data_IF_217432231529
#
_entry.id   IF_217432231529
#
_cell.length_a   1.000
_cell.length_b   1.000
_cell.length_c   1.000
_cell.angle_alpha   90.00
_cell.angle_beta   90.00
_cell.angle_gamma   90.00
#
_symmetry.space_group_name_H-M   'P 1'
#
loop_
_entity.id
_entity.type
_entity.pdbx_description
1 polymer ?
#
# COMPACT_ATOMS: atom_id res chain seq x y z
N UNK A 1 7.34 8.99 18.89
CA UNK A 1 7.16 7.90 19.04
C UNK A 1 7.47 7.12 17.97
N UNK A 2 6.48 6.87 16.70
CA UNK A 2 6.84 6.55 15.79
C UNK A 2 8.02 7.31 14.92
N UNK A 3 9.01 6.29 14.36
CA UNK A 3 9.73 6.84 13.57
C UNK A 3 10.19 6.76 11.92
N UNK A 4 8.65 5.60 11.48
CA UNK A 4 9.11 5.13 10.51
C UNK A 4 7.47 4.82 10.44
N UNK A 5 6.94 4.88 9.54
CA UNK A 5 5.35 4.99 8.80
C UNK A 5 5.53 4.04 7.85
N UNK A 6 4.62 2.65 7.41
CA UNK A 6 4.72 2.31 6.21
C UNK A 6 3.25 2.60 5.94
N UNK A 7 2.58 2.79 4.34
CA UNK A 7 1.21 3.65 4.03
C UNK A 7 1.14 2.49 2.64
N UNK A 8 0.38 0.98 2.89
CA UNK A 8 -0.17 0.20 1.78
C UNK A 8 -1.18 1.30 0.89
N UNK A 9 -0.71 1.31 -0.26
CA UNK A 9 -1.16 1.90 -0.95
C UNK A 9 -1.74 1.55 -2.17
N UNK A 10 -3.27 1.16 -2.53
CA UNK A 10 -3.65 0.36 -4.05
C UNK A 10 -4.51 1.62 -5.16
N UNK A 11 -4.33 2.92 -4.63
CA UNK A 11 -5.05 3.68 -5.20
C UNK A 11 -6.53 3.95 -4.93
N UNK A 12 -7.12 3.32 -4.12
CA UNK A 12 -8.56 3.55 -3.88
C UNK A 12 -8.88 4.60 -2.99
N UNK A 13 -10.13 4.67 -3.13
CA UNK A 13 -10.51 5.98 -2.35
C UNK A 13 -10.11 6.10 -0.59
N UNK A 14 -10.21 4.25 -0.24
CA UNK A 14 -10.07 3.77 1.12
C UNK A 14 -8.82 3.68 1.30
N UNK A 15 -7.69 3.79 0.59
CA UNK A 15 -6.16 3.71 0.60
C UNK A 15 -5.75 4.96 0.57
N UNK A 16 -6.71 6.08 -0.08
CA UNK A 16 -6.18 7.77 -0.20
C UNK A 16 -6.08 8.70 1.40
N UNK A 17 -7.71 7.87 1.36
CA UNK A 17 -7.83 8.31 3.14
C UNK A 17 -6.88 7.90 4.23
N UNK A 18 -6.55 6.16 4.32
CA UNK A 18 -5.58 5.86 5.37
C UNK A 18 -4.07 6.51 5.12
N UNK A 19 -3.50 6.86 3.31
CA UNK A 19 -2.74 7.83 3.12
C UNK A 19 -3.03 9.27 3.74
N UNK A 20 -4.23 10.03 4.05
CA UNK A 20 -3.95 11.26 4.63
C UNK A 20 -4.08 11.03 6.73
N UNK A 21 -4.23 9.78 6.79
CA UNK A 21 -4.40 9.41 8.31
C UNK A 21 -2.55 9.53 8.31
N UNK A 22 -1.73 8.71 7.55
CA UNK A 22 -0.33 8.34 7.76
C UNK A 22 0.59 9.14 7.81
N UNK A 23 0.11 10.64 6.56
CA UNK A 23 0.99 11.56 6.74
C UNK A 23 1.13 12.70 7.76
N UNK A 24 -0.22 12.61 8.23
CA UNK A 24 -0.93 13.29 9.23
C UNK A 24 0.10 12.94 11.14
N UNK A 25 0.37 11.57 10.84
CA UNK A 25 1.20 11.04 11.86
C UNK A 25 2.64 11.13 11.64
N UNK A 26 2.89 10.94 10.61
CA UNK A 26 4.21 11.16 10.42
C UNK A 26 5.00 12.85 10.12
N UNK A 27 3.66 13.78 10.02
CA UNK A 27 3.88 15.01 10.55
C UNK A 27 4.11 15.59 12.00
N UNK A 28 3.61 14.95 12.70
CA UNK A 28 3.37 14.68 14.13
C UNK A 28 4.14 14.19 14.82
N UNK A 29 5.05 13.04 14.29
CA UNK A 29 6.02 12.13 15.22
C UNK A 29 7.49 12.68 14.47
N UNK A 30 7.66 13.42 13.45
CA UNK A 30 8.70 13.82 12.27
C UNK A 30 9.51 12.20 11.93
N UNK A 31 8.19 11.81 11.46
CA UNK A 31 8.83 10.43 11.24
C UNK A 31 9.16 10.49 9.37
N UNK A 32 9.89 9.30 8.98
CA UNK A 32 9.82 9.11 7.48
C UNK A 32 8.54 8.07 6.73
N UNK A 33 7.85 8.23 5.89
CA UNK A 33 6.91 7.63 4.98
C UNK A 33 7.73 6.90 4.13
N UNK A 34 6.94 5.56 4.22
CA UNK A 34 7.30 4.82 2.75
C UNK A 34 5.62 4.19 2.02
N UNK A 35 5.61 4.90 1.22
CA UNK A 35 4.17 3.96 0.78
C UNK A 35 4.45 2.64 -0.20
N UNK A 36 3.98 1.76 -0.09
CA UNK A 36 3.89 0.14 -0.93
C UNK A 36 2.58 0.37 -1.68
N UNK A 37 3.17 0.05 -3.47
CA UNK A 37 2.14 -0.54 -4.18
C UNK A 37 2.81 -2.21 -3.99
N UNK A 38 1.54 -3.21 -4.00
CA UNK A 38 1.83 -4.52 -4.14
C UNK A 38 1.05 -5.06 -5.44
N UNK A 39 1.73 -5.32 -6.82
CA UNK A 39 1.17 -5.73 -7.69
C UNK A 39 0.91 -7.18 -7.59
N UNK A 40 -0.41 -7.64 -7.13
CA UNK A 40 -1.02 -9.10 -7.34
C UNK A 40 -0.35 -9.90 -8.41
N UNK A 41 -0.19 -11.19 -8.51
CA UNK A 41 0.51 -11.90 -9.12
C UNK A 41 -0.02 -12.05 -10.69
N UNK A 42 0.10 -12.26 -11.59
CA UNK A 42 -0.39 -11.97 -13.27
C UNK A 42 -1.02 -13.15 -13.33
N UNK A 43 -2.60 -13.28 -13.43
CA UNK A 43 -3.60 -14.27 -13.19
C UNK A 43 -3.67 -15.16 -14.10
N UNK A 44 -2.67 -16.42 -14.59
CA UNK A 44 -2.39 -17.32 -15.01
C UNK A 44 -3.44 -18.38 -15.09
N UNK A 45 -4.24 -17.73 -16.45
CA UNK A 45 -6.08 -18.32 -16.78
C UNK A 45 -5.66 -19.24 -17.84
N UNK A 46 -5.80 -20.41 -17.08
CA UNK A 46 -6.28 -21.64 -18.43
C UNK A 46 -4.89 -21.72 -19.06
N UNK A 47 -4.49 -23.14 -19.38
CA UNK A 47 -3.81 -23.79 -20.44
C UNK A 47 -2.30 -23.70 -21.30
N UNK A 48 -1.51 -23.29 -19.63
CA UNK A 48 -0.10 -24.32 -20.66
C UNK A 48 0.45 -23.12 -21.26
N UNK A 49 -0.04 -21.75 -22.07
CA UNK A 49 1.00 -21.02 -22.80
C UNK A 49 0.47 -19.59 -22.17
N UNK A 50 1.44 -18.89 -21.52
CA UNK A 50 1.78 -17.18 -21.59
C UNK A 50 1.63 -16.74 -21.96
N UNK A 51 0.85 -16.09 -22.68
CA UNK A 51 0.63 -14.83 -23.80
C UNK A 51 1.72 -13.85 -22.97
N UNK A 52 3.04 -13.17 -23.65
CA UNK A 52 4.23 -12.33 -23.25
C UNK A 52 3.02 -10.90 -23.21
N UNK A 53 2.79 -10.66 -24.21
CA UNK A 53 1.66 -9.31 -24.68
C UNK A 53 0.61 -8.74 -23.52
N UNK A 54 0.12 -10.11 -23.28
CA UNK A 54 -0.52 -9.77 -21.64
C UNK A 54 -0.53 -9.70 -19.94
N UNK A 55 0.69 -10.11 -20.42
CA UNK A 55 1.84 -10.13 -18.87
C UNK A 55 2.24 -8.71 -19.11
N UNK A 56 3.05 -8.11 -20.38
CA UNK A 56 3.51 -6.51 -20.63
C UNK A 56 2.10 -5.47 -20.28
N UNK A 57 1.70 -6.21 -20.48
CA UNK A 57 0.01 -5.08 -21.14
C UNK A 57 -0.36 -5.20 -19.42
N UNK A 58 -0.47 -6.13 -18.32
CA UNK A 58 -0.82 -6.20 -16.90
C UNK A 58 0.26 -5.60 -16.59
N UNK A 59 1.54 -5.76 -16.77
CA UNK A 59 2.84 -4.90 -15.84
C UNK A 59 2.78 -3.59 -16.20
N UNK A 60 2.84 -3.09 -17.39
CA UNK A 60 2.32 -1.84 -17.99
C UNK A 60 1.24 -1.05 -17.40
N UNK A 61 0.23 -1.96 -16.95
CA UNK A 61 -1.00 -0.93 -16.34
C UNK A 61 -0.97 -1.07 -14.67
N UNK A 62 -0.33 -1.85 -14.18
CA UNK A 62 0.21 -2.02 -12.83
C UNK A 62 0.97 -0.75 -12.20
N UNK A 63 2.29 -1.13 -12.94
CA UNK A 63 3.26 0.09 -13.05
C UNK A 63 2.53 1.62 -13.35
N UNK A 64 1.90 1.88 -14.40
CA UNK A 64 0.80 3.43 -14.07
C UNK A 64 0.33 3.57 -12.90
N UNK A 65 -1.02 2.43 -12.23
CA UNK A 65 -1.77 2.35 -11.36
C UNK A 65 -0.73 2.81 -10.02
N UNK A 66 0.50 2.50 -9.62
CA UNK A 66 1.10 2.38 -9.11
C UNK A 66 1.85 3.76 -9.02
N UNK A 67 2.22 4.20 -10.07
CA UNK A 67 3.04 5.58 -10.26
C UNK A 67 1.73 6.43 -9.85
N UNK A 68 0.38 6.56 -10.12
CA UNK A 68 -0.91 7.64 -9.54
C UNK A 68 -0.84 7.38 -8.18
N UNK A 69 -1.03 6.28 -7.63
CA UNK A 69 -1.18 6.06 -6.51
C UNK A 69 0.00 6.57 -5.30
N UNK A 70 1.03 6.31 -6.06
CA UNK A 70 2.58 6.93 -5.38
C UNK A 70 2.32 8.55 -5.36
N UNK A 71 1.71 8.87 -6.60
CA UNK A 71 1.67 10.52 -6.77
C UNK A 71 0.90 11.32 -6.07
N UNK A 72 -0.06 10.59 -5.52
CA UNK A 72 -1.14 11.13 -4.34
C UNK A 72 -0.21 11.23 -3.10
N UNK A 73 -0.23 10.30 -2.88
CA UNK A 73 0.77 9.86 -1.45
C UNK A 73 1.54 11.11 -1.52
N UNK A 74 2.65 11.73 -2.48
CA UNK A 74 3.60 13.04 -2.54
C UNK A 74 2.87 13.95 -2.70
N UNK A 75 1.79 13.76 -2.95
CA UNK A 75 0.99 15.33 -3.25
C UNK A 75 0.94 15.56 -1.45
N UNK A 76 -0.19 14.67 -0.99
CA UNK A 76 -0.19 14.96 0.38
C UNK A 76 0.59 15.10 1.73
N UNK A 77 2.39 14.57 1.10
CA UNK A 77 3.68 14.83 2.11
C UNK A 77 3.72 16.23 1.94
N UNK A 78 3.37 16.87 0.49
CA UNK A 78 3.80 18.53 0.30
C UNK A 78 2.63 19.47 0.66
N UNK A 79 1.86 19.07 1.09
CA UNK A 79 0.80 19.98 1.26
C UNK A 79 -0.31 19.93 2.67
N UNK A 80 -0.40 20.84 3.27
CA UNK A 80 -1.19 21.43 3.97
C UNK A 80 -0.01 20.99 5.50
N UNK A 81 1.20 21.43 5.44
CA UNK A 81 2.07 21.43 6.56
C UNK A 81 3.29 21.14 6.01
N UNK A 82 4.25 20.68 6.94
CA UNK A 82 5.70 20.89 6.91
C UNK A 82 5.98 19.23 6.27
N UNK A 83 7.00 19.60 5.05
CA UNK A 83 6.82 18.06 4.03
C UNK A 83 7.39 16.81 4.96
N UNK A 84 6.60 16.05 4.54
CA UNK A 84 7.31 14.90 5.10
C UNK A 84 7.82 13.73 4.02
N UNK A 85 9.19 13.19 4.62
CA UNK A 85 10.37 12.62 3.88
C UNK A 85 9.09 11.26 3.15
N UNK A 86 9.06 11.24 2.06
CA UNK A 86 8.59 10.14 1.36
C UNK A 86 9.47 9.27 0.92
N UNK A 87 9.52 8.04 0.31
CA UNK A 87 10.40 6.98 -0.12
C UNK A 87 8.78 6.01 -0.74
N UNK A 88 9.12 5.52 -1.82
CA UNK A 88 7.99 4.70 -2.73
C UNK A 88 8.68 3.35 -3.07
N UNK A 89 8.10 2.11 -2.72
CA UNK A 89 7.90 0.67 -2.88
C UNK A 89 7.27 0.28 -4.20
N UNK A 90 7.49 -0.81 -5.01
CA UNK A 90 6.58 -1.29 -5.95
C UNK A 90 7.12 -2.93 -5.57
N UNK A 91 6.47 -3.67 -5.34
CA UNK A 91 6.45 -4.95 -4.79
C UNK A 91 5.95 -5.74 -6.21
N UNK A 92 6.56 -6.63 -6.71
CA UNK A 92 5.80 -7.76 -7.83
C UNK A 92 5.70 -8.81 -7.55
N UNK A 93 4.72 -10.23 -7.89
CA UNK A 93 4.97 -11.43 -7.97
C UNK A 93 4.84 -11.38 -6.53
N UNK A 94 4.36 -10.90 -5.46
CA UNK A 94 3.73 -11.61 -4.38
C UNK A 94 1.90 -10.97 -3.83
N UNK A 95 1.75 -11.88 -3.38
CA UNK A 95 0.75 -11.70 -2.82
C UNK A 95 0.45 -10.17 -1.69
N UNK A 96 -0.68 -9.27 -1.81
CA UNK A 96 -0.50 -8.00 -1.31
C UNK A 96 -0.33 -8.00 0.58
N UNK A 97 -0.97 -8.92 0.93
CA UNK A 97 -0.90 -8.86 2.51
C UNK A 97 0.93 -9.04 2.92
N UNK A 98 1.83 -10.17 2.36
CA UNK A 98 2.72 -10.75 1.85
C UNK A 98 3.88 -9.60 1.96
N UNK A 99 3.69 -8.92 0.71
CA UNK A 99 3.96 -7.70 0.22
C UNK A 99 4.43 -6.85 1.21
N UNK A 100 3.09 -6.10 1.45
CA UNK A 100 2.76 -5.10 3.04
C UNK A 100 3.31 -6.24 4.17
N UNK A 101 3.48 -6.59 4.58
CA UNK A 101 4.73 -7.33 5.65
C UNK A 101 5.80 -7.13 5.52
N UNK A 102 6.22 -7.81 4.57
CA UNK A 102 8.00 -8.27 4.35
C UNK A 102 8.18 -6.56 4.19
N UNK A 103 7.68 -5.63 3.51
CA UNK A 103 8.24 -4.57 3.03
C UNK A 103 8.27 -3.62 4.54
N UNK A 104 7.13 -3.83 5.42
CA UNK A 104 7.33 -3.26 6.57
C UNK A 104 9.09 -3.59 7.65
N UNK A 105 8.73 -4.86 7.09
CA UNK A 105 10.29 -5.57 7.67
C UNK A 105 12.18 -4.73 7.29
N UNK A 106 11.54 -5.05 6.06
CA UNK A 106 12.59 -4.84 5.18
C UNK A 106 13.48 -3.12 5.08
N UNK A 107 11.93 -2.44 5.54
CA UNK A 107 12.54 -1.23 5.39
C UNK A 107 12.47 -0.48 7.05
N UNK A 108 12.26 -1.14 7.79
CA UNK A 108 12.19 -1.09 9.47
C UNK A 108 11.32 -0.21 9.88
N UNK A 109 10.54 -0.37 9.16
CA UNK A 109 9.41 0.15 9.52
C UNK A 109 8.20 0.09 11.42
N UNK A 110 7.49 1.15 12.21
CA UNK A 110 7.17 0.32 12.98
C UNK A 110 6.39 0.73 13.23
N UNK A 111 5.30 1.07 12.28
CA UNK A 111 3.72 1.44 12.22
C UNK A 111 3.39 1.03 10.69
N UNK A 112 2.69 0.27 10.29
CA UNK A 112 1.79 -0.20 9.00
C UNK A 112 0.44 0.63 9.04
N UNK A 113 0.11 1.79 8.39
CA UNK A 113 -1.19 2.07 8.07
C UNK A 113 -2.12 1.89 6.60
N UNK A 114 -3.29 1.34 6.40
CA UNK A 114 -4.03 1.07 5.41
C UNK A 114 -5.31 0.98 5.38
N UNK A 115 -5.88 1.23 4.54
CA UNK A 115 -7.96 1.12 4.38
C UNK A 115 -7.93 -0.20 4.52
N UNK A 116 -9.46 -0.48 5.12
CA UNK A 116 -10.05 -1.32 5.67
C UNK A 116 -10.76 -2.30 4.44
N UNK A 117 -10.89 -1.71 3.14
CA UNK A 117 -10.98 -2.00 1.73
C UNK A 117 -9.78 -1.60 1.19
N UNK A 118 -10.05 -2.72 -0.35
CA UNK A 118 -9.49 -1.77 -1.36
C UNK A 118 -10.31 -2.04 -2.21
N UNK A 119 -9.92 -2.23 -3.75
CA UNK A 119 -10.51 -1.94 -4.91
C UNK A 119 -11.97 -2.39 -4.52
N UNK A 120 -12.09 -3.63 -4.24
CA UNK A 120 -13.46 -4.07 -4.19
C UNK A 120 -14.40 -3.70 -3.71
N UNK A 121 -14.16 -2.90 -2.66
CA UNK A 121 -15.47 -2.20 -1.96
C UNK A 121 -16.57 -3.16 -1.31
N UNK A 122 -15.85 -4.20 -0.69
CA UNK A 122 -17.35 -4.98 0.11
C UNK A 122 -17.52 -4.01 1.38
N UNK A 123 -18.95 -4.97 1.81
CA UNK A 123 -19.39 -3.97 2.89
C UNK A 123 -19.00 -3.26 4.06
N UNK A 124 -18.76 -2.08 4.36
CA UNK A 124 -18.88 -1.41 5.94
C UNK A 124 -18.57 -1.97 7.38
N UNK A 125 -18.80 -3.47 6.64
CA UNK A 125 -19.15 -3.98 8.09
C UNK A 125 -17.98 -5.21 8.20
N UNK A 126 -17.22 -5.14 7.67
CA UNK A 126 -16.18 -6.43 7.67
C UNK A 126 -14.88 -6.22 7.11
N UNK A 127 -13.53 -6.40 7.93
CA UNK A 127 -12.48 -5.93 7.71
C UNK A 127 -11.98 -6.36 5.93
N UNK A 128 -11.42 -5.96 4.70
CA UNK A 128 -11.31 -6.80 4.14
C UNK A 128 -10.29 -7.71 4.01
N UNK A 129 -9.46 -8.12 2.85
CA UNK A 129 -9.08 -10.12 3.10
C UNK A 129 -7.83 -9.09 3.26
N UNK A 130 -7.10 -8.54 2.67
CA UNK A 130 -5.55 -7.87 2.77
C UNK A 130 -5.63 -7.37 4.54
N UNK A 131 -6.43 -6.68 4.85
CA UNK A 131 -6.24 -5.91 6.01
C UNK A 131 -6.27 -6.92 6.92
N UNK A 132 -7.23 -8.14 6.92
CA UNK A 132 -7.41 -9.17 7.49
C UNK A 132 -5.83 -9.82 8.11
N UNK A 133 -5.32 -9.99 7.06
CA UNK A 133 -4.36 -10.89 6.86
C UNK A 133 -3.20 -10.66 7.49
N UNK A 134 -3.05 -9.08 7.00
CA UNK A 134 -1.67 -7.91 7.51
C UNK A 134 -1.99 -7.83 8.68
N UNK A 135 -3.49 -7.77 9.79
CA UNK A 135 -3.34 -7.53 10.85
C UNK A 135 -2.56 -8.91 11.86
N UNK A 136 -2.84 -9.76 11.10
CA UNK A 136 -2.55 -11.54 11.50
C UNK A 136 -1.28 -11.68 11.64
N UNK A 137 -0.50 -11.10 10.46
CA UNK A 137 0.76 -11.42 9.97
C UNK A 137 1.76 -10.37 11.05
N UNK A 138 1.64 -9.35 10.49
CA UNK A 138 2.12 -8.12 11.27
C UNK A 138 2.83 -8.24 12.66
N UNK A 139 4.41 -8.37 12.06
CA UNK A 139 5.19 -7.65 13.53
C UNK A 139 5.42 -6.62 14.21
N UNK A 140 4.96 -5.41 13.49
CA UNK A 140 4.35 -3.82 14.44
C UNK A 140 3.00 -3.89 14.05
N UNK A 141 2.55 -2.51 14.88
CA UNK A 141 1.12 -2.14 14.99
C UNK A 141 0.64 -1.60 13.28
N UNK A 142 -0.88 -2.30 13.67
CA UNK A 142 -1.69 -1.87 12.07
C UNK A 142 -2.50 -1.41 12.52
N UNK A 143 -2.67 0.22 11.99
CA UNK A 143 -3.68 1.10 12.19
C UNK A 143 -4.29 0.69 10.58
N UNK A 144 -5.74 0.41 11.20
CA UNK A 144 -6.42 0.22 9.82
C UNK A 144 -7.62 1.26 9.49
N UNK A 145 -8.01 2.20 8.93
CA UNK A 145 -8.46 3.02 8.05
C UNK A 145 -9.97 2.72 7.87
N UNK A 146 -10.89 3.10 8.31
CA UNK A 146 -12.23 2.72 7.54
C UNK A 146 -12.96 4.35 6.91
#
# INVERSE_FOLDING_TARGET
MFKHILIATDGSAASEHAAQLAVGLARTHGAKLTAVYVVDPYPYIGLGEVNPMGFQAYMASAQQAAAAAHAKVDALCKQGGAPVALQVRLVEDVAAASGVVQTAVTEGADLIVMGSHGRTGIARLMLGSVATKVVAESSVPVLVAR
#
